data_IF_682916228851
#
_entry.id   IF_682916228851
#
_cell.length_a   1.000
_cell.length_b   1.000
_cell.length_c   1.000
_cell.angle_alpha   90.00
_cell.angle_beta   90.00
_cell.angle_gamma   90.00
#
_symmetry.space_group_name_H-M   'P 1'
#
loop_
_entity.id
_entity.type
_entity.pdbx_description
1 polymer ?
#
# COMPACT_ATOMS: atom_id res chain seq x y z
N UNK A 1 18.65 2.25 2.77
CA UNK A 1 17.27 1.88 2.07
C UNK A 1 16.88 0.77 1.18
N UNK A 2 18.04 -0.13 0.46
CA UNK A 2 18.32 -0.99 -0.61
C UNK A 2 17.96 -2.15 0.33
N UNK A 3 19.08 -2.06 1.92
CA UNK A 3 19.06 -3.07 2.68
C UNK A 3 17.60 -3.25 3.46
N UNK A 4 17.04 -2.18 3.83
CA UNK A 4 15.40 -2.02 4.63
C UNK A 4 14.62 -2.52 3.81
N UNK A 5 14.90 -2.20 2.56
CA UNK A 5 13.70 -2.99 1.27
C UNK A 5 13.74 -4.24 0.86
N UNK A 6 14.83 -5.05 1.44
CA UNK A 6 15.56 -6.16 0.97
C UNK A 6 14.89 -7.02 2.21
N UNK A 7 14.93 -6.66 3.09
CA UNK A 7 14.66 -7.20 4.51
C UNK A 7 13.18 -7.30 4.80
N UNK A 8 12.62 -5.65 4.37
CA UNK A 8 10.99 -5.57 4.25
C UNK A 8 10.12 -6.62 3.26
N UNK A 9 11.05 -6.62 2.80
CA UNK A 9 10.18 -7.81 0.99
C UNK A 9 10.46 -9.19 1.71
N UNK A 10 11.33 -9.64 2.68
CA UNK A 10 11.61 -11.05 3.22
C UNK A 10 10.93 -11.64 4.34
N UNK A 11 10.40 -10.44 5.14
CA UNK A 11 10.08 -10.80 6.42
C UNK A 11 8.56 -11.09 6.08
N UNK A 12 7.87 -10.45 5.64
CA UNK A 12 6.54 -10.13 5.62
C UNK A 12 5.80 -11.88 5.57
N UNK A 13 6.63 -12.02 3.99
CA UNK A 13 6.09 -13.69 3.30
C UNK A 13 6.51 -14.45 4.29
N UNK A 14 7.74 -14.90 4.83
CA UNK A 14 7.74 -15.20 5.49
C UNK A 14 7.32 -15.72 7.53
N UNK A 15 6.87 -14.00 8.01
CA UNK A 15 6.32 -14.56 8.95
C UNK A 15 4.68 -14.99 8.57
N UNK A 16 3.98 -14.50 7.33
CA UNK A 16 2.97 -15.51 7.20
C UNK A 16 3.23 -16.74 6.65
N UNK A 17 4.03 -17.71 6.10
CA UNK A 17 4.57 -18.67 6.00
C UNK A 17 4.98 -19.80 7.56
N UNK A 18 5.40 -18.83 8.57
CA UNK A 18 5.58 -19.19 9.42
C UNK A 18 4.10 -19.81 10.72
N UNK A 19 3.32 -18.50 10.26
CA UNK A 19 2.39 -18.48 10.85
C UNK A 19 0.92 -19.33 10.20
N UNK A 20 1.34 -19.97 9.00
CA UNK A 20 0.39 -20.60 8.38
C UNK A 20 0.62 -22.33 8.91
N UNK A 21 2.20 -22.39 9.18
CA UNK A 21 2.85 -23.49 9.76
C UNK A 21 2.19 -23.99 10.93
N UNK A 22 1.82 -22.81 11.89
CA UNK A 22 1.80 -22.85 13.41
C UNK A 22 0.10 -22.98 13.36
N UNK A 23 -0.60 -22.28 12.92
CA UNK A 23 -2.14 -22.00 13.10
C UNK A 23 -2.52 -22.63 12.03
N UNK A 24 -3.95 -22.84 12.19
CA UNK A 24 -4.97 -23.57 11.19
C UNK A 24 -6.26 -22.69 11.69
N UNK A 25 -7.29 -22.73 10.49
CA UNK A 25 -8.36 -22.14 11.13
C UNK A 25 -8.31 -20.46 11.17
N UNK A 26 -9.90 -20.74 12.34
CA UNK A 26 -9.97 -19.32 13.08
C UNK A 26 -8.31 -18.49 13.96
N UNK A 27 -7.91 -19.89 14.22
CA UNK A 27 -6.15 -19.42 14.86
C UNK A 27 -5.91 -18.86 13.83
N UNK A 28 -5.06 -19.03 13.09
CA UNK A 28 -4.14 -18.56 11.77
C UNK A 28 -5.10 -17.02 11.61
N UNK A 29 -6.34 -16.61 11.45
CA UNK A 29 -7.12 -15.64 11.22
C UNK A 29 -6.78 -14.86 12.27
N UNK A 30 -6.87 -15.10 13.55
CA UNK A 30 -6.64 -14.37 14.94
C UNK A 30 -4.86 -13.78 14.41
N UNK A 31 -3.97 -15.22 14.47
CA UNK A 31 -2.79 -14.47 13.87
C UNK A 31 -2.39 -13.70 13.22
N UNK A 32 -2.85 -13.43 11.85
CA UNK A 32 -2.89 -12.51 11.04
C UNK A 32 -3.51 -11.46 11.08
N UNK A 33 -4.64 -11.26 12.00
CA UNK A 33 -4.76 -10.04 12.70
C UNK A 33 -3.89 -9.32 13.56
N UNK A 34 -3.35 -10.19 14.47
CA UNK A 34 -2.29 -9.21 15.21
C UNK A 34 -1.01 -8.76 14.44
N UNK A 35 -1.07 -9.60 13.98
CA UNK A 35 0.34 -9.45 12.62
C UNK A 35 0.14 -8.01 12.19
N UNK A 36 -0.77 -7.83 11.40
CA UNK A 36 -1.52 -6.70 10.88
C UNK A 36 -1.38 -5.65 11.94
N UNK A 37 -2.44 -5.94 13.28
CA UNK A 37 -2.83 -4.49 13.73
C UNK A 37 -0.83 -4.06 14.46
N UNK A 38 -0.06 -5.22 14.47
CA UNK A 38 1.27 -5.33 14.66
C UNK A 38 1.95 -3.77 13.87
N UNK A 39 1.83 -4.37 12.69
CA UNK A 39 2.37 -3.50 11.25
C UNK A 39 1.88 -1.88 10.76
N UNK A 40 0.34 -1.89 11.23
CA UNK A 40 0.51 -0.78 10.85
C UNK A 40 0.12 0.07 12.17
N UNK A 41 -0.06 -0.65 13.40
CA UNK A 41 -0.03 0.03 14.80
C UNK A 41 1.25 0.80 14.71
N UNK A 42 2.48 -0.28 14.81
CA UNK A 42 3.27 -0.05 14.41
C UNK A 42 3.95 1.15 13.52
N UNK A 43 3.40 1.34 12.71
CA UNK A 43 3.50 2.48 11.36
C UNK A 43 2.63 3.87 12.54
N UNK A 44 2.12 3.91 12.97
CA UNK A 44 1.27 5.22 13.49
C UNK A 44 1.77 5.25 14.83
N UNK A 45 2.15 4.51 15.56
CA UNK A 45 3.12 4.48 16.62
C UNK A 45 4.70 5.15 16.18
N UNK A 46 5.11 4.67 15.01
CA UNK A 46 6.11 4.92 14.71
C UNK A 46 6.61 6.64 14.25
N UNK A 47 5.09 6.81 13.55
CA UNK A 47 5.05 8.39 13.42
C UNK A 47 5.08 9.32 14.52
N UNK A 48 4.29 9.04 15.41
CA UNK A 48 3.90 9.86 16.57
C UNK A 48 5.37 9.63 17.48
N UNK A 49 5.98 8.57 17.96
CA UNK A 49 7.15 8.55 18.58
C UNK A 49 8.76 8.75 18.10
N UNK A 50 8.62 8.87 16.52
CA UNK A 50 9.76 9.43 15.51
C UNK A 50 9.54 10.26 15.37
N UNK A 51 8.43 11.70 15.46
CA UNK A 51 8.28 13.18 15.42
C UNK A 51 9.20 13.76 16.76
N UNK A 52 8.62 13.38 18.00
CA UNK A 52 8.66 13.41 19.34
C UNK A 52 10.43 13.23 18.97
N UNK A 53 10.89 12.19 18.99
CA UNK A 53 12.13 12.01 18.66
C UNK A 53 13.39 12.78 18.28
N UNK A 54 12.71 12.84 16.90
CA UNK A 54 13.52 13.95 15.66
C UNK A 54 13.34 15.17 16.03
N UNK A 55 12.74 15.66 17.29
CA UNK A 55 12.45 17.16 17.58
C UNK A 55 13.13 17.53 19.07
N UNK A 56 13.25 15.98 19.29
CA UNK A 56 13.90 16.81 20.64
C UNK A 56 15.69 15.94 20.84
N UNK A 57 15.56 15.03 20.01
CA UNK A 57 17.15 14.09 20.47
C UNK A 57 17.62 13.89 18.82
N UNK A 58 17.15 14.48 18.07
CA UNK A 58 17.46 14.48 16.74
C UNK A 58 17.01 13.27 16.02
N UNK A 59 17.08 14.00 14.82
CA UNK A 59 16.51 12.32 13.62
C UNK A 59 17.23 11.19 13.61
N UNK A 60 18.37 11.06 13.88
CA UNK A 60 19.54 9.94 13.98
C UNK A 60 19.11 8.85 14.99
N UNK A 61 18.77 9.67 16.24
CA UNK A 61 17.85 8.71 17.57
C UNK A 61 16.97 7.80 17.14
N UNK A 62 16.19 8.07 15.99
CA UNK A 62 15.10 7.29 15.58
C UNK A 62 15.78 5.84 14.81
N UNK A 63 16.95 5.63 14.45
CA UNK A 63 17.52 5.20 13.53
C UNK A 63 18.29 3.38 14.76
N UNK A 64 18.75 4.29 15.81
CA UNK A 64 19.25 3.96 17.07
C UNK A 64 18.43 3.19 17.54
N UNK A 65 16.98 3.98 17.63
CA UNK A 65 15.78 3.12 18.44
C UNK A 65 15.16 1.78 17.62
N UNK A 66 15.19 1.85 16.15
CA UNK A 66 14.85 1.03 15.62
C UNK A 66 16.15 -0.28 15.68
N UNK A 67 17.06 -0.16 15.76
CA UNK A 67 18.11 -1.04 15.76
C UNK A 67 17.95 -1.67 17.25
N UNK A 68 17.34 -1.17 18.15
CA UNK A 68 17.24 -1.96 20.00
C UNK A 68 15.78 -2.11 19.55
N UNK A 69 14.87 -2.24 18.85
CA UNK A 69 14.04 -2.68 18.67
C UNK A 69 13.93 -4.58 18.16
N UNK A 70 14.70 -3.85 16.51
CA UNK A 70 15.18 -5.03 15.98
C UNK A 70 16.04 -6.13 17.01
N UNK A 71 16.92 -5.63 17.71
CA UNK A 71 17.50 -6.60 18.47
C UNK A 71 16.93 -7.53 19.96
N UNK A 72 15.83 -6.67 20.24
CA UNK A 72 15.10 -7.21 21.16
C UNK A 72 13.88 -8.00 20.35
N UNK A 73 13.48 -7.91 19.20
CA UNK A 73 12.85 -8.93 18.57
C UNK A 73 13.71 -10.08 17.97
N UNK A 74 14.71 -10.41 17.80
CA UNK A 74 15.80 -11.07 17.52
C UNK A 74 15.76 -12.00 19.41
N UNK A 75 16.08 -11.44 20.15
CA UNK A 75 15.94 -11.92 21.52
C UNK A 75 14.58 -12.93 21.78
N UNK A 76 13.39 -12.07 21.15
CA UNK A 76 12.31 -12.55 21.47
C UNK A 76 11.84 -13.80 20.61
N UNK A 77 12.61 -14.20 19.71
CA UNK A 77 12.37 -15.56 19.20
C UNK A 77 13.75 -15.92 19.25
N UNK A 78 14.50 -15.93 20.05
CA UNK A 78 15.28 -16.81 20.36
C UNK A 78 14.98 -17.81 21.55
N UNK A 79 14.77 -19.07 21.29
CA UNK A 79 13.58 -20.11 21.78
C UNK A 79 12.74 -20.73 21.39
N UNK A 80 11.93 -20.00 20.14
CA UNK A 80 11.13 -20.25 19.43
C UNK A 80 11.11 -21.59 18.72
N UNK A 81 10.71 -22.77 18.89
CA UNK A 81 11.23 -23.83 17.80
C UNK A 81 11.02 -24.00 16.25
N UNK A 82 11.92 -23.89 15.63
CA UNK A 82 11.99 -23.84 13.60
C UNK A 82 11.40 -25.35 13.75
N UNK A 83 10.18 -24.83 13.69
CA UNK A 83 9.23 -25.95 12.51
C UNK A 83 9.06 -26.01 11.18
N UNK A 84 10.58 -26.24 10.51
CA UNK A 84 10.75 -26.26 9.07
C UNK A 84 9.46 -27.61 8.39
N UNK A 85 9.00 -26.97 7.64
CA UNK A 85 7.73 -27.35 6.48
C UNK A 85 8.39 -28.64 6.20
N UNK A 86 8.24 -30.09 6.46
CA UNK A 86 8.74 -31.05 5.56
C UNK A 86 8.48 -31.64 4.36
N UNK A 87 7.49 -30.24 3.94
CA UNK A 87 7.38 -30.35 2.57
C UNK A 87 7.97 -29.42 1.25
N UNK A 88 9.16 -28.80 2.12
CA UNK A 88 10.15 -27.96 0.80
C UNK A 88 10.24 -28.74 0.03
N UNK A 89 9.65 -29.22 -1.10
CA UNK A 89 10.09 -29.54 -2.34
C UNK A 89 11.09 -28.44 -2.81
N UNK A 90 12.67 -29.33 -2.67
CA UNK A 90 13.33 -28.63 -3.48
C UNK A 90 13.26 -28.45 -4.91
N UNK A 91 12.24 -27.35 -5.12
CA UNK A 91 12.15 -26.71 -6.22
C UNK A 91 13.81 -25.97 -6.58
N UNK A 92 14.25 -25.93 -7.54
CA UNK A 92 15.02 -24.29 -7.77
C UNK A 92 14.23 -23.25 -8.14
N UNK A 93 15.03 -22.68 -7.34
CA UNK A 93 14.14 -21.16 -6.93
C UNK A 93 14.58 -19.87 -8.41
N UNK A 94 13.90 -19.45 -9.41
CA UNK A 94 13.93 -18.90 -10.42
C UNK A 94 14.88 -17.20 -10.01
N UNK A 95 15.83 -17.40 -9.66
CA UNK A 95 16.94 -16.52 -9.80
C UNK A 95 16.92 -15.46 -10.88
N UNK A 96 16.67 -16.21 -12.04
CA UNK A 96 16.71 -15.47 -13.56
C UNK A 96 15.59 -14.62 -13.74
N UNK A 97 14.16 -15.89 -13.33
CA UNK A 97 12.66 -14.72 -13.17
C UNK A 97 12.88 -13.50 -11.80
N UNK A 98 13.34 -13.54 -11.30
CA UNK A 98 13.38 -12.76 -9.96
C UNK A 98 14.25 -11.58 -10.37
N UNK A 99 15.12 -11.95 -11.05
CA UNK A 99 16.31 -10.77 -11.40
C UNK A 99 15.23 -9.68 -12.51
N UNK A 100 14.84 -10.70 -13.17
CA UNK A 100 14.24 -9.58 -14.49
C UNK A 100 12.99 -8.97 -14.21
N UNK A 101 12.38 -9.57 -13.26
CA UNK A 101 10.83 -9.22 -12.31
C UNK A 101 11.67 -7.90 -11.51
N UNK A 102 12.43 -8.12 -11.33
CA UNK A 102 13.15 -6.54 -10.10
C UNK A 102 13.75 -5.59 -10.87
N UNK A 103 14.06 -5.89 -12.19
CA UNK A 103 14.53 -4.80 -13.07
C UNK A 103 13.20 -4.35 -13.47
N UNK A 104 12.54 -5.44 -13.87
CA UNK A 104 10.96 -4.60 -14.54
C UNK A 104 10.24 -3.78 -13.62
N UNK A 105 9.97 -4.27 -12.27
CA UNK A 105 9.26 -3.27 -11.64
C UNK A 105 9.99 -2.13 -11.04
N UNK A 106 11.46 -2.61 -11.05
CA UNK A 106 12.41 -1.16 -10.67
C UNK A 106 12.43 0.10 -11.69
N UNK A 107 12.59 -0.34 -12.93
CA UNK A 107 12.30 0.44 -13.85
C UNK A 107 11.19 1.26 -14.13
N UNK A 108 9.95 0.24 -14.01
CA UNK A 108 8.48 1.02 -14.19
C UNK A 108 8.39 2.21 -12.64
N UNK A 109 8.77 1.32 -11.11
CA UNK A 109 8.74 2.22 -10.19
C UNK A 109 9.37 3.70 -10.59
N UNK A 110 10.85 3.57 -10.95
CA UNK A 110 11.47 5.12 -11.27
C UNK A 110 11.19 5.84 -12.20
N UNK A 111 10.60 4.81 -13.32
CA UNK A 111 9.67 6.17 -14.35
C UNK A 111 8.12 6.97 -13.51
N UNK A 112 7.55 6.19 -12.95
CA UNK A 112 6.36 7.16 -12.13
C UNK A 112 6.83 7.77 -10.71
N UNK A 113 8.06 7.47 -10.22
CA UNK A 113 8.39 8.30 -9.16
C UNK A 113 9.47 9.37 -9.56
N UNK A 114 10.21 9.12 -10.85
CA UNK A 114 11.02 10.44 -10.98
C UNK A 114 10.57 10.78 -12.81
N UNK A 115 9.63 10.54 -13.05
CA UNK A 115 9.07 10.92 -14.76
C UNK A 115 8.58 12.11 -14.13
N UNK A 116 8.07 12.58 -13.31
CA UNK A 116 7.87 14.13 -13.14
C UNK A 116 8.83 14.86 -13.06
N UNK A 117 10.27 14.50 -12.06
CA UNK A 117 11.24 15.36 -12.31
C UNK A 117 12.04 15.61 -13.19
N UNK A 118 12.05 14.29 -13.73
CA UNK A 118 12.86 14.64 -14.90
C UNK A 118 11.82 14.91 -16.53
N UNK A 119 10.73 14.95 -16.30
CA UNK A 119 10.35 14.98 -17.31
C UNK A 119 9.54 13.71 -17.88
N UNK A 120 8.43 14.09 -18.29
CA UNK A 120 7.75 12.80 -19.22
C UNK A 120 8.14 11.79 -20.34
N UNK A 121 8.73 12.96 -21.03
CA UNK A 121 9.39 13.20 -22.37
C UNK A 121 10.97 13.24 -22.62
N UNK A 122 11.63 13.03 -21.37
CA UNK A 122 12.83 13.07 -21.50
C UNK A 122 13.66 12.12 -21.76
N UNK A 123 15.21 11.35 -22.28
CA UNK A 123 15.71 10.54 -22.28
C UNK A 123 15.59 9.60 -21.02
N UNK A 124 15.68 10.01 -20.13
CA UNK A 124 15.27 9.26 -18.73
C UNK A 124 14.43 8.26 -18.63
N UNK A 125 12.85 9.16 -19.16
CA UNK A 125 11.79 8.79 -19.27
C UNK A 125 11.63 7.23 -20.38
N UNK A 126 12.21 7.85 -21.36
CA UNK A 126 12.21 6.70 -22.34
C UNK A 126 12.94 5.88 -22.37
N UNK A 127 14.39 5.83 -21.57
CA UNK A 127 15.05 4.58 -21.34
C UNK A 127 14.73 3.88 -20.25
N UNK A 128 13.66 4.04 -19.05
CA UNK A 128 12.93 3.63 -18.41
C UNK A 128 11.67 2.82 -18.73
N UNK A 129 11.02 3.47 -19.60
CA UNK A 129 9.94 2.43 -20.35
C UNK A 129 10.84 1.63 -21.18
N UNK A 130 11.64 1.82 -21.97
CA UNK A 130 11.90 0.66 -23.21
C UNK A 130 12.78 0.08 -22.22
N UNK A 131 13.10 -0.23 -21.55
CA UNK A 131 13.49 -1.10 -20.35
C UNK A 131 12.70 -2.09 -19.94
N UNK A 132 11.71 -1.48 -18.92
CA UNK A 132 9.91 -1.95 -18.84
C UNK A 132 9.29 -2.62 -19.92
N UNK A 133 9.59 -2.33 -20.82
CA UNK A 133 9.06 -3.04 -22.21
C UNK A 133 9.40 -3.94 -22.29
N UNK A 134 11.15 -4.08 -22.85
CA UNK A 134 11.99 -5.20 -23.25
C UNK A 134 11.87 -5.94 -21.92
N UNK A 135 11.92 -5.44 -21.06
CA UNK A 135 12.16 -6.30 -19.62
C UNK A 135 10.20 -7.62 -19.68
N UNK A 136 9.62 -6.75 -19.30
CA UNK A 136 8.08 -7.66 -19.70
C UNK A 136 7.92 -8.67 -20.89
N UNK A 137 8.56 -8.16 -22.34
CA UNK A 137 8.43 -9.33 -23.15
C UNK A 137 9.32 -10.59 -22.58
N UNK A 138 10.58 -10.29 -22.13
CA UNK A 138 11.49 -11.00 -21.82
C UNK A 138 11.28 -12.04 -21.19
N UNK A 139 10.69 -11.31 -19.79
CA UNK A 139 9.77 -11.81 -18.47
C UNK A 139 8.39 -12.84 -19.18
N UNK A 140 7.72 -12.63 -19.87
CA UNK A 140 6.94 -13.67 -20.29
C UNK A 140 7.59 -14.55 -21.25
N UNK A 141 8.41 -14.49 -22.37
CA UNK A 141 8.44 -15.74 -22.80
C UNK A 141 9.32 -16.59 -22.09
N UNK A 142 9.74 -16.35 -20.58
CA UNK A 142 11.12 -17.11 -19.87
C UNK A 142 9.95 -17.84 -19.34
N UNK A 143 9.10 -16.49 -18.34
CA UNK A 143 8.22 -17.39 -17.78
C UNK A 143 6.75 -18.67 -18.40
N UNK A 144 7.07 -18.78 -19.49
CA UNK A 144 5.84 -19.03 -20.28
C UNK A 144 6.63 -20.26 -20.31
N UNK A 145 8.10 -20.64 -20.60
CA UNK A 145 8.65 -21.64 -20.96
C UNK A 145 9.71 -22.50 -19.92
N UNK A 146 9.35 -22.01 -18.50
CA UNK A 146 9.68 -22.91 -17.44
C UNK A 146 8.85 -23.39 -16.75
N UNK A 147 9.40 -24.75 -16.35
CA UNK A 147 8.72 -25.89 -15.71
C UNK A 147 7.78 -25.16 -14.00
N UNK A 148 8.80 -24.18 -13.39
CA UNK A 148 8.62 -23.01 -12.10
C UNK A 148 8.67 -22.26 -12.43
N UNK A 149 7.39 -21.51 -13.02
CA UNK A 149 7.78 -20.16 -12.65
C UNK A 149 7.71 -19.23 -11.59
N UNK A 150 8.72 -18.12 -11.85
CA UNK A 150 8.55 -17.22 -10.55
C UNK A 150 7.29 -16.56 -10.32
N UNK A 151 6.45 -16.65 -11.22
CA UNK A 151 5.38 -15.96 -10.82
C UNK A 151 4.18 -16.77 -11.32
N UNK A 152 3.53 -17.73 -10.27
CA UNK A 152 2.72 -18.79 -11.14
C UNK A 152 1.28 -18.07 -11.37
N UNK A 153 0.73 -17.74 -12.75
CA UNK A 153 -0.11 -16.76 -13.39
C UNK A 153 -1.09 -17.73 -12.90
N UNK A 154 -1.52 -18.83 -12.46
CA UNK A 154 -2.96 -18.85 -11.75
C UNK A 154 -3.39 -18.66 -10.86
N UNK A 155 -2.52 -17.69 -9.42
CA UNK A 155 -2.99 -16.83 -8.69
C UNK A 155 -3.59 -15.75 -9.49
N UNK A 156 -3.24 -15.03 -10.24
CA UNK A 156 -4.02 -14.30 -11.14
C UNK A 156 -4.95 -14.22 -11.82
N UNK A 157 -5.36 -15.76 -12.14
CA UNK A 157 -6.74 -16.39 -12.42
C UNK A 157 -7.95 -16.42 -11.18
N UNK A 158 -6.91 -16.50 -9.93
CA UNK A 158 -8.31 -16.32 -8.77
C UNK A 158 -8.90 -15.30 -8.65
N UNK A 159 -10.10 -15.09 -8.69
CA UNK A 159 -10.96 -13.96 -8.59
C UNK A 159 -10.80 -13.24 -7.30
N UNK A 160 -11.13 -13.82 -5.84
CA UNK A 160 -11.13 -13.40 -4.99
C UNK A 160 -9.14 -12.18 -4.61
N UNK A 161 -8.58 -13.18 -5.03
CA UNK A 161 -7.75 -12.51 -4.88
C UNK A 161 -6.90 -11.41 -5.70
N UNK A 162 -7.22 -11.53 -7.13
CA UNK A 162 -7.63 -10.07 -8.50
C UNK A 162 -8.29 -8.89 -8.07
N UNK A 163 -9.17 -9.23 -6.62
CA UNK A 163 -10.29 -8.54 -6.66
C UNK A 163 -9.42 -7.14 -4.94
N UNK A 164 -8.97 -8.49 -4.17
CA UNK A 164 -8.27 -7.81 -3.13
C UNK A 164 -6.77 -7.14 -3.66
N UNK A 165 -6.14 -7.38 -4.64
CA UNK A 165 -4.93 -7.00 -5.47
C UNK A 165 -5.40 -5.60 -5.89
N UNK A 166 -6.33 -5.71 -6.48
CA UNK A 166 -6.81 -4.35 -7.33
C UNK A 166 -7.19 -3.29 -6.24
N UNK A 167 -8.17 -3.68 -4.92
CA UNK A 167 -8.57 -3.28 -4.09
C UNK A 167 -7.64 -2.40 -3.50
N UNK A 168 -6.05 -3.03 -3.14
CA UNK A 168 -4.94 -2.66 -2.66
C UNK A 168 -4.49 -1.42 -3.41
N UNK A 169 -3.73 -1.71 -4.76
CA UNK A 169 -3.46 -0.98 -5.41
C UNK A 169 -4.33 0.80 -5.90
N UNK A 170 -5.79 0.59 -5.75
CA UNK A 170 -6.94 1.63 -5.70
C UNK A 170 -6.46 2.40 -4.43
N UNK A 171 -6.52 1.86 -3.40
CA UNK A 171 -6.47 2.34 -2.26
C UNK A 171 -5.21 3.22 -1.95
N UNK A 172 -4.31 2.62 -2.27
CA UNK A 172 -2.95 2.81 -2.29
C UNK A 172 -2.52 4.47 -2.90
N UNK A 173 -2.98 4.23 -4.40
CA UNK A 173 -3.10 5.32 -5.00
C UNK A 173 -3.77 6.74 -4.63
N UNK A 174 -4.41 6.95 -3.41
CA UNK A 174 -4.95 8.02 -2.99
C UNK A 174 -3.18 8.11 -1.95
N UNK A 175 -2.53 7.99 -1.73
CA UNK A 175 -1.21 8.73 -1.38
C UNK A 175 -1.12 9.93 -2.22
N UNK A 176 -1.33 10.04 -3.43
CA UNK A 176 -1.49 11.07 -4.18
C UNK A 176 -2.02 12.20 -3.81
N UNK A 177 -3.23 12.18 -3.35
CA UNK A 177 -4.07 13.14 -2.70
C UNK A 177 -2.93 14.08 -1.67
N UNK A 178 -2.42 12.94 -0.80
CA UNK A 178 -2.09 13.31 0.21
C UNK A 178 -0.82 14.11 -0.21
N UNK A 179 0.43 14.15 -1.03
CA UNK A 179 1.16 14.62 -1.73
C UNK A 179 0.66 16.10 -2.12
N UNK A 180 -0.38 16.06 -2.56
CA UNK A 180 -1.10 17.42 -3.81
C UNK A 180 -1.37 18.17 -2.24
N UNK A 181 -1.91 17.56 -1.48
CA UNK A 181 -2.47 18.33 -0.19
C UNK A 181 -1.00 19.05 0.32
N UNK A 182 -0.05 18.62 0.52
CA UNK A 182 0.87 19.30 1.37
C UNK A 182 1.44 19.99 0.36
N UNK A 183 1.94 19.82 -0.65
CA UNK A 183 2.22 20.98 -1.60
C UNK A 183 1.17 21.81 -1.52
N UNK A 184 0.23 21.89 -1.93
CA UNK A 184 -0.77 22.83 -1.73
C UNK A 184 -1.14 24.08 -0.13
N UNK A 185 -0.80 23.01 1.08
CA UNK A 185 -0.75 23.55 1.93
C UNK A 185 0.01 24.40 2.27
N UNK A 186 1.20 23.92 2.11
CA UNK A 186 2.32 24.78 1.85
C UNK A 186 2.86 26.16 1.24
N UNK A 187 2.33 26.18 -0.44
CA UNK A 187 2.29 27.04 -1.56
C UNK A 187 1.22 28.02 -1.22
N UNK A 188 0.36 27.33 -0.86
CA UNK A 188 -1.09 28.48 -0.97
C UNK A 188 -1.58 28.55 0.01
N UNK A 189 -1.76 27.89 1.42
CA UNK A 189 -2.26 28.50 2.70
C UNK A 189 -0.92 28.82 3.80
N UNK A 190 0.50 28.82 3.04
CA UNK A 190 1.29 29.23 3.74
C UNK A 190 1.74 28.41 4.91
N UNK A 191 1.09 27.52 5.00
CA UNK A 191 0.92 26.39 6.08
C UNK A 191 2.69 26.12 6.39
N UNK A 192 3.26 25.94 7.03
CA UNK A 192 4.83 25.49 7.44
C UNK A 192 4.84 23.82 7.77
N UNK A 193 5.25 22.48 7.74
CA UNK A 193 5.44 21.46 7.32
C UNK A 193 5.03 20.68 8.38
N UNK A 194 5.24 21.64 10.07
CA UNK A 194 4.80 20.83 11.05
C UNK A 194 3.36 21.21 10.66
N UNK A 195 2.66 22.07 10.91
CA UNK A 195 1.52 22.69 10.64
C UNK A 195 0.47 21.47 9.63
N UNK A 196 0.98 21.59 8.78
CA UNK A 196 0.34 20.50 7.93
C UNK A 196 0.04 19.21 8.20
N UNK A 197 1.72 18.42 9.02
CA UNK A 197 1.40 17.95 9.65
C UNK A 197 0.66 17.03 10.30
N UNK A 198 0.01 17.99 11.03
CA UNK A 198 -0.80 18.28 12.19
C UNK A 198 -2.21 18.50 11.65
N UNK A 199 -2.28 18.83 10.91
CA UNK A 199 -3.70 18.67 9.92
C UNK A 199 -3.95 16.76 9.17
N UNK A 200 -2.79 16.04 8.86
CA UNK A 200 -2.80 15.02 8.13
C UNK A 200 -2.98 13.96 9.90
N UNK A 201 -2.25 14.23 10.69
CA UNK A 201 -2.42 13.40 11.98
C UNK A 201 -3.43 12.54 12.38
N UNK A 202 -4.67 13.23 12.16
CA UNK A 202 -5.85 12.96 12.37
C UNK A 202 -6.04 11.52 11.57
N UNK A 203 -5.94 11.39 10.38
CA UNK A 203 -5.82 10.26 9.48
C UNK A 203 -4.94 9.00 9.88
N UNK A 204 -3.27 9.00 10.60
CA UNK A 204 -3.35 8.30 11.16
C UNK A 204 -3.33 7.78 12.44
N UNK A 205 -4.20 8.62 13.80
CA UNK A 205 -4.24 7.91 14.85
C UNK A 205 -6.24 7.27 14.44
N UNK A 206 -7.07 7.58 13.36
CA UNK A 206 -7.92 7.17 12.89
C UNK A 206 -8.26 5.54 12.20
N UNK A 207 -6.98 5.57 11.41
CA UNK A 207 -6.40 4.64 10.58
C UNK A 207 -5.94 3.31 11.38
N UNK A 208 -5.49 3.51 12.42
CA UNK A 208 -5.11 2.64 13.76
C UNK A 208 -6.48 2.30 14.63
N UNK A 209 -7.66 2.99 15.19
CA UNK A 209 -8.59 2.51 16.24
C UNK A 209 -9.33 1.90 14.63
N UNK A 210 -9.35 2.11 13.86
CA UNK A 210 -10.33 1.57 12.76
C UNK A 210 -10.50 0.25 12.00
N UNK A 211 -8.52 -0.60 12.79
CA UNK A 211 -8.32 -1.79 12.09
C UNK A 211 -9.42 -2.83 12.84
N UNK A 212 -9.29 -2.28 14.32
CA UNK A 212 -9.76 -3.06 15.27
C UNK A 212 -11.34 -3.29 14.91
N UNK A 213 -11.79 -2.02 14.44
CA UNK A 213 -13.27 -2.24 14.08
C UNK A 213 -13.62 -3.08 12.64
N UNK A 214 -12.26 -2.54 12.05
CA UNK A 214 -12.77 -3.74 10.66
C UNK A 214 -12.35 -5.02 10.16
N UNK A 215 -11.45 -5.57 11.55
CA UNK A 215 -11.82 -7.04 12.14
C UNK A 215 -12.81 -7.39 12.28
N UNK A 216 -13.49 -6.82 13.74
CA UNK A 216 -14.45 -7.01 14.08
C UNK A 216 -15.42 -6.80 13.16
N UNK A 217 -15.67 -6.24 12.38
CA UNK A 217 -16.81 -6.38 11.09
C UNK A 217 -16.39 -7.11 10.42
N UNK A 218 -14.59 -7.48 10.22
CA UNK A 218 -15.20 -8.74 9.35
C UNK A 218 -15.59 -9.78 9.49
N UNK A 219 -15.60 -10.27 10.64
CA UNK A 219 -16.31 -11.41 11.59
C UNK A 219 -17.41 -11.32 11.78
N UNK A 220 -17.90 -10.49 11.57
CA UNK A 220 -19.42 -10.17 11.81
C UNK A 220 -20.12 -10.09 10.02
N UNK A 221 -19.77 -9.77 9.49
CA UNK A 221 -20.54 -8.90 8.35
C UNK A 221 -19.37 -9.47 6.57
N UNK A 222 -18.82 -10.40 7.03
CA UNK A 222 -17.76 -10.93 5.89
C UNK A 222 -16.88 -9.72 5.32
N UNK A 223 -16.03 -10.41 5.09
CA UNK A 223 -14.52 -9.78 4.18
C UNK A 223 -14.97 -8.35 2.77
N UNK A 224 -15.74 -9.45 2.16
CA UNK A 224 -16.65 -8.78 0.68
C UNK A 224 -16.89 -7.81 1.07
N UNK A 225 -17.89 -7.56 1.96
CA UNK A 225 -18.89 -6.49 2.49
C UNK A 225 -17.79 -5.04 2.25
N UNK A 226 -16.54 -5.36 3.20
CA UNK A 226 -15.60 -4.57 3.79
C UNK A 226 -14.91 -4.05 2.40
N UNK A 227 -14.10 -4.90 1.61
CA UNK A 227 -13.90 -4.73 0.31
C UNK A 227 -14.51 -3.96 -0.94
N UNK A 228 -15.71 -3.56 -0.27
CA UNK A 228 -16.79 -2.95 -1.43
C UNK A 228 -17.17 -2.07 -0.34
N UNK A 229 -17.34 -1.67 0.86
CA UNK A 229 -17.58 -0.48 0.95
C UNK A 229 -16.65 0.08 1.58
N UNK A 230 -15.25 -0.10 1.82
CA UNK A 230 -14.10 0.64 1.99
C UNK A 230 -13.83 1.54 0.96
N UNK A 231 -13.68 1.36 0.04
CA UNK A 231 -13.11 2.21 -1.19
C UNK A 231 -14.09 3.69 -1.37
N UNK A 232 -15.60 3.52 -0.55
CA UNK A 232 -16.25 4.28 -0.70
C UNK A 232 -15.96 5.38 0.27
N UNK A 233 -15.61 5.03 1.77
CA UNK A 233 -15.09 6.48 2.02
C UNK A 233 -13.56 6.96 1.66
N UNK A 234 -13.09 6.68 1.28
CA UNK A 234 -11.58 7.59 0.45
C UNK A 234 -12.68 8.42 -0.52
N UNK A 235 -13.04 7.75 -1.20
CA UNK A 235 -14.11 8.68 -2.77
C UNK A 235 -14.60 9.99 -1.61
N UNK A 236 -15.63 9.83 -0.57
CA UNK A 236 -16.44 10.67 -0.20
C UNK A 236 -15.27 11.92 1.27
N UNK A 237 -14.23 11.56 1.50
CA UNK A 237 -13.12 11.83 1.99
C UNK A 237 -12.52 12.85 0.78
N UNK A 238 -12.00 12.39 -0.20
CA UNK A 238 -11.73 12.96 -1.01
C UNK A 238 -12.49 14.20 -2.05
N UNK A 239 -13.97 13.55 -1.75
CA UNK A 239 -14.31 14.41 -2.34
C UNK A 239 -15.05 15.77 -1.36
N UNK A 240 -14.61 15.95 -0.17
CA UNK A 240 -14.57 16.93 0.97
C UNK A 240 -13.34 17.43 1.00
N UNK A 241 -12.18 17.06 0.87
CA UNK A 241 -10.65 17.62 0.29
C UNK A 241 -11.23 18.56 -1.06
N UNK A 242 -11.47 17.97 -1.52
CA UNK A 242 -11.85 18.92 -3.00
C UNK A 242 -12.60 20.33 -3.02
N UNK A 243 -12.66 20.51 -1.52
CA UNK A 243 -13.94 21.89 -2.36
C UNK A 243 -12.74 23.13 -1.47
N UNK A 244 -11.66 23.31 -2.61
CA UNK A 244 -10.59 24.49 -2.08
C UNK A 244 -11.03 26.05 -2.35
N UNK A 245 -12.53 26.04 -2.61
CA UNK A 245 -12.90 27.26 -2.93
C UNK A 245 -14.02 27.49 -0.79
N UNK A 246 -13.07 26.96 -0.12
CA UNK A 246 -13.90 27.43 0.99
C UNK A 246 -12.66 28.16 1.68
N UNK A 247 -13.37 29.30 2.74
CA UNK A 247 -12.12 30.17 3.59
C UNK A 247 -11.15 29.17 4.14
N UNK A 248 -9.83 29.51 4.04
CA UNK A 248 -8.47 28.91 4.63
C UNK A 248 -9.15 28.17 5.97
N UNK A 249 -9.55 28.61 6.70
CA UNK A 249 -10.02 28.16 8.33
C UNK A 249 -11.30 26.96 8.13
N UNK A 250 -12.39 26.74 7.06
CA UNK A 250 -13.13 26.08 6.84
C UNK A 250 -12.48 25.14 6.33
N UNK A 251 -11.65 25.37 5.12
CA UNK A 251 -10.96 24.32 4.49
C UNK A 251 -9.93 23.29 5.00
N UNK A 252 -9.42 23.51 5.87
CA UNK A 252 -8.79 22.53 7.34
C UNK A 252 -9.51 22.42 7.84
N UNK A 253 -10.33 22.36 8.29
CA UNK A 253 -11.61 21.56 8.84
C UNK A 253 -12.17 20.72 8.04
N UNK A 254 -12.33 20.70 6.86
CA UNK A 254 -12.89 20.24 5.67
C UNK A 254 -12.24 18.64 5.52
N UNK A 255 -10.74 19.38 5.28
CA UNK A 255 -9.60 18.06 5.22
C UNK A 255 -9.26 17.67 6.38
N UNK A 256 -9.54 17.96 7.37
CA UNK A 256 -9.59 16.78 8.90
C UNK A 256 -9.97 16.39 8.39
N UNK A 257 -11.67 16.49 8.36
CA UNK A 257 -13.06 15.47 8.02
C UNK A 257 -12.59 14.77 7.19
N UNK A 258 -12.46 15.01 5.73
CA UNK A 258 -12.30 14.26 4.95
C UNK A 258 -10.81 13.05 4.85
N UNK A 259 -9.85 13.53 5.67
CA UNK A 259 -8.51 12.36 6.18
C UNK A 259 -9.30 11.82 6.64
N UNK A 260 -10.22 12.05 7.75
CA UNK A 260 -10.78 11.14 9.07
C UNK A 260 -11.50 10.12 8.50
N UNK A 261 -12.50 10.62 7.46
CA UNK A 261 -13.12 9.13 6.81
C UNK A 261 -12.22 8.40 5.36
N UNK A 262 -11.42 9.15 4.92
CA UNK A 262 -10.34 8.24 4.17
C UNK A 262 -9.86 7.01 4.63
N UNK A 263 -9.30 7.56 6.66
CA UNK A 263 -8.54 6.35 7.32
C UNK A 263 -9.67 5.49 7.43
N UNK A 264 -10.82 5.57 7.31
CA UNK A 264 -11.89 4.48 7.88
C UNK A 264 -12.08 3.60 7.12
N UNK A 265 -12.16 4.21 5.85
CA UNK A 265 -12.02 2.91 4.54
C UNK A 265 -10.71 2.51 4.79
N UNK A 266 -9.75 3.39 4.79
CA UNK A 266 -8.36 2.37 4.72
C UNK A 266 -8.29 1.22 5.81
N UNK A 267 -8.41 1.48 7.31
CA UNK A 267 -8.64 1.01 8.23
C UNK A 267 -9.29 -0.31 7.99
N UNK A 268 -10.59 -0.13 7.47
CA UNK A 268 -11.25 -1.00 6.96
C UNK A 268 -11.28 -2.06 6.27
N UNK A 269 -10.47 -1.67 5.51
CA UNK A 269 -9.80 -2.88 4.03
C UNK A 269 -8.57 -3.59 4.25
N UNK A 270 -7.78 -2.92 5.05
CA UNK A 270 -6.31 -3.21 5.38
C UNK A 270 -6.10 -4.85 5.79
N UNK A 271 -6.89 -5.01 6.81
CA UNK A 271 -6.91 -6.56 7.35
C UNK A 271 -7.85 -7.43 6.17
N UNK A 272 -9.16 -7.06 6.32
CA UNK A 272 -9.77 -8.34 5.13
C UNK A 272 -9.47 -8.52 3.81
N UNK A 273 -8.28 -7.62 2.81
CA UNK A 273 -8.02 -7.59 1.70
C UNK A 273 -6.54 -8.35 1.90
N UNK A 274 -5.73 -8.13 3.03
CA UNK A 274 -4.85 -9.22 3.08
C UNK A 274 -5.08 -11.03 3.38
N UNK A 275 -6.02 -10.77 4.18
CA UNK A 275 -6.48 -11.92 5.27
C UNK A 275 -7.25 -12.98 3.61
N UNK A 276 -8.12 -12.29 2.56
CA UNK A 276 -8.77 -12.44 1.54
C UNK A 276 -7.38 -12.93 0.27
N UNK A 277 -6.22 -12.22 0.18
CA UNK A 277 -5.30 -12.60 -0.36
C UNK A 277 -4.78 -14.10 0.34
N UNK A 278 -4.64 -13.99 1.31
CA UNK A 278 -4.15 -15.54 1.77
C UNK A 278 -4.95 -16.32 1.63
N UNK A 279 -5.93 -16.46 2.56
CA UNK A 279 -6.90 -17.81 2.47
C UNK A 279 -7.49 -17.96 1.14
N UNK A 280 -7.89 -17.09 -0.09
CA UNK A 280 -8.15 -17.51 -1.27
C UNK A 280 -7.31 -18.61 -1.71
N UNK A 281 -6.05 -18.73 -1.38
CA UNK A 281 -4.83 -19.28 -2.28
C UNK A 281 -4.43 -20.76 -1.28
N UNK A 282 -3.69 -21.81 -2.08
CA UNK A 282 -3.50 -23.05 -1.49
C UNK A 282 -1.95 -22.79 -0.61
N UNK A 283 -1.72 -23.38 0.11
CA UNK A 283 -0.94 -23.03 1.38
C UNK A 283 0.86 -23.06 0.70
N UNK A 284 0.93 -23.33 -0.04
CA UNK A 284 2.24 -22.90 -1.18
C UNK A 284 2.30 -22.02 -1.98
N UNK A 285 1.31 -21.38 -2.32
CA UNK A 285 1.52 -19.84 -2.80
C UNK A 285 0.88 -18.96 -2.13
N UNK A 286 0.75 -19.32 -0.95
CA UNK A 286 0.41 -17.80 0.15
C UNK A 286 1.61 -16.59 0.18
N UNK A 287 2.66 -17.64 0.36
CA UNK A 287 4.01 -16.79 0.09
C UNK A 287 3.94 -15.52 -1.41
N UNK A 288 3.61 -15.82 -2.55
CA UNK A 288 3.79 -15.44 -3.43
C UNK A 288 2.37 -14.54 -3.18
N UNK A 289 1.61 -14.88 -3.20
CA UNK A 289 0.50 -13.92 -2.61
C UNK A 289 0.37 -12.83 -2.15
N UNK A 290 0.98 -13.04 -0.75
CA UNK A 290 1.26 -12.06 -0.11
C UNK A 290 2.42 -10.88 -0.37
N UNK A 291 3.66 -11.23 -0.95
CA UNK A 291 4.53 -10.72 -1.81
C UNK A 291 3.53 -9.71 -2.46
N UNK A 292 2.58 -10.65 -3.86
CA UNK A 292 2.15 -9.98 -4.87
C UNK A 292 0.84 -8.41 -4.26
N UNK A 293 0.05 -8.66 -3.31
CA UNK A 293 -0.49 -8.32 -2.81
C UNK A 293 0.09 -6.95 -2.28
N UNK A 294 1.40 -7.06 -1.26
CA UNK A 294 2.19 -5.38 -0.89
C UNK A 294 2.28 -4.84 -2.00
N UNK A 295 3.27 -5.48 -3.15
CA UNK A 295 3.79 -5.39 -4.50
C UNK A 295 2.63 -4.23 -4.90
N UNK A 296 1.25 -4.77 -5.29
CA UNK A 296 -0.05 -4.15 -5.49
C UNK A 296 -0.32 -2.40 -4.78
N UNK A 297 -0.06 -2.63 -3.54
CA UNK A 297 0.44 -1.58 -2.74
C UNK A 297 1.37 -0.27 -2.57
N UNK A 298 2.35 -0.66 -2.94
CA UNK A 298 3.49 -0.12 -3.49
C UNK A 298 3.42 0.85 -5.00
N UNK A 299 2.89 -0.24 -5.66
CA UNK A 299 2.77 0.63 -7.02
C UNK A 299 2.00 1.23 -7.14
N UNK A 300 0.84 1.15 -6.55
CA UNK A 300 -0.60 1.92 -6.33
C UNK A 300 -0.02 3.35 -6.05
N UNK A 301 0.41 3.04 -4.95
CA UNK A 301 1.15 4.64 -4.14
C UNK A 301 1.89 5.44 -4.99
N UNK A 302 3.10 4.40 -5.42
CA UNK A 302 4.12 5.66 -6.75
C UNK A 302 3.16 5.89 -7.73
N UNK A 303 2.44 5.10 -8.35
CA UNK A 303 1.26 5.65 -9.68
C UNK A 303 0.22 6.28 -9.10
N UNK A 304 -0.43 7.02 -8.16
CA UNK A 304 -0.90 8.01 -7.51
C UNK A 304 -0.30 8.89 -7.35
N UNK A 305 0.74 9.01 -6.33
CA UNK A 305 1.94 10.38 -6.21
C UNK A 305 2.47 10.69 -7.76
N UNK A 306 2.32 10.08 -8.58
CA UNK A 306 3.16 10.04 -10.13
C UNK A 306 2.08 10.77 -10.81
N UNK A 307 0.95 10.25 -11.35
CA UNK A 307 -0.49 10.89 -11.20
C UNK A 307 -0.67 12.10 -10.67
N UNK A 308 -0.94 12.37 -9.70
CA UNK A 308 -1.56 13.10 -8.83
C UNK A 308 -0.92 14.84 -9.08
N UNK A 309 0.63 14.35 -9.11
CA UNK A 309 1.18 15.44 -8.85
C UNK A 309 1.75 16.05 -10.18
N UNK A 310 1.98 15.27 -11.63
CA UNK A 310 1.36 15.75 -12.93
C UNK A 310 0.47 16.38 -13.24
N UNK A 311 -0.65 15.91 -12.74
CA UNK A 311 -1.92 16.67 -13.30
C UNK A 311 -1.78 17.98 -12.46
N UNK A 312 -1.44 18.37 -10.81
CA UNK A 312 -1.92 19.19 -10.35
C UNK A 312 -0.57 20.24 -10.98
N UNK A 313 0.67 20.02 -11.39
CA UNK A 313 1.74 20.68 -12.05
C UNK A 313 1.31 21.12 -13.61
N UNK A 314 0.67 20.64 -14.30
CA UNK A 314 0.09 20.72 -15.31
C UNK A 314 -0.75 21.60 -15.44
N UNK A 315 -1.69 21.32 -14.71
CA UNK A 315 -2.92 22.66 -14.22
C UNK A 315 -2.46 23.99 -13.67
N UNK A 316 -1.20 23.94 -12.44
CA UNK A 316 -1.15 25.43 -11.43
C UNK A 316 -0.17 26.13 -13.12
N UNK A 317 0.51 25.30 -14.40
CA UNK A 317 0.46 26.68 -15.27
C UNK A 317 -0.25 27.77 -16.16
N UNK A 318 -1.76 27.24 -15.92
CA UNK A 318 -2.58 27.98 -16.73
C UNK A 318 -3.88 28.15 -15.40
N UNK A 319 -4.12 27.75 -14.52
CA UNK A 319 -5.45 27.82 -13.28
C UNK A 319 -4.81 28.41 -12.27
N UNK A 320 -5.82 28.85 -11.66
CA UNK A 320 -5.52 29.28 -10.13
C UNK A 320 -5.08 27.59 -8.88
N UNK A 321 -4.22 27.77 -8.10
CA UNK A 321 -3.24 26.58 -7.85
C UNK A 321 -4.99 25.64 -6.78
N UNK A 322 -6.05 26.71 -6.19
CA UNK A 322 -6.92 25.96 -5.82
C UNK A 322 -8.02 25.15 -7.19
N UNK A 323 -8.15 25.43 -8.35
CA UNK A 323 -8.86 24.35 -9.19
C UNK A 323 -7.60 24.00 -9.57
N UNK A 324 -6.45 23.83 -9.35
CA UNK A 324 -5.39 22.49 -9.74
C UNK A 324 -6.02 21.34 -8.78
N UNK A 325 -5.39 22.16 -7.46
CA UNK A 325 -5.90 20.73 -6.40
C UNK A 325 -7.47 20.14 -6.69
N UNK A 326 -8.34 20.87 -7.29
CA UNK A 326 -9.58 20.25 -7.14
C UNK A 326 -9.94 19.86 -8.55
N UNK A 327 -9.37 19.81 -9.42
CA UNK A 327 -8.93 19.03 -10.63
C UNK A 327 -8.26 17.82 -9.95
N UNK A 328 -7.22 17.66 -9.70
CA UNK A 328 -6.64 16.80 -9.18
C UNK A 328 -7.32 15.66 -8.48
N UNK A 329 -7.97 16.22 -7.31
CA UNK A 329 -8.64 15.30 -7.05
C UNK A 329 -10.09 14.41 -6.87
N UNK A 330 -10.80 15.41 -8.31
CA UNK A 330 -11.89 14.96 -9.03
C UNK A 330 -11.19 13.51 -9.57
N UNK A 331 -9.61 13.84 -10.52
CA UNK A 331 -8.84 12.53 -11.54
C UNK A 331 -8.69 11.88 -9.95
N UNK A 332 -8.00 11.56 -9.25
CA UNK A 332 -8.25 10.69 -7.79
C UNK A 332 -9.37 10.04 -7.65
N UNK A 333 -10.48 10.70 -7.03
CA UNK A 333 -11.98 9.92 -6.97
C UNK A 333 -12.38 9.26 -8.26
N UNK A 334 -11.75 9.57 -9.47
CA UNK A 334 -12.27 8.78 -11.00
C UNK A 334 -11.58 7.84 -10.95
N UNK A 335 -10.46 7.95 -10.53
CA UNK A 335 -9.09 6.72 -10.63
C UNK A 335 -9.87 5.30 -9.46
N UNK A 336 -10.22 5.93 -8.48
CA UNK A 336 -10.75 5.00 -7.29
C UNK A 336 -12.09 4.66 -7.37
N UNK A 337 -13.21 5.26 -7.81
CA UNK A 337 -13.80 4.96 -8.33
C UNK A 337 -14.17 3.77 -9.79
N UNK A 338 -13.32 4.02 -10.98
CA UNK A 338 -12.84 3.16 -12.05
C UNK A 338 -11.98 1.86 -11.37
N UNK A 339 -11.18 1.83 -10.66
CA UNK A 339 -10.30 1.24 -10.18
C UNK A 339 -10.86 0.01 -9.10
N UNK A 340 -11.93 0.95 -8.69
CA UNK A 340 -12.74 -0.18 -7.64
C UNK A 340 -14.33 -1.33 -8.04
N UNK A 341 -14.74 -0.55 -9.26
CA UNK A 341 -15.60 -0.88 -10.22
C UNK A 341 -15.33 -2.58 -10.62
N UNK A 342 -13.94 -3.08 -11.18
CA UNK A 342 -13.46 -4.68 -11.45
C UNK A 342 -13.34 -5.34 -10.65
N UNK A 343 -13.01 -4.47 -8.92
CA UNK A 343 -13.08 -5.15 -7.86
C UNK A 343 -14.50 -5.80 -7.27
N UNK A 344 -15.74 -4.97 -7.50
CA UNK A 344 -17.21 -5.21 -7.03
C UNK A 344 -17.37 -6.49 -7.96
N UNK A 345 -17.38 -6.42 -9.57
CA UNK A 345 -18.02 -7.43 -10.46
C UNK A 345 -17.19 -9.02 -10.42
N UNK A 346 -15.81 -8.82 -9.88
CA UNK A 346 -14.46 -9.88 -9.62
C UNK A 346 -14.99 -10.12 -9.01
N UNK A 347 -15.32 -9.96 -7.38
CA UNK A 347 -15.37 -11.12 -6.21
C UNK A 347 -16.45 -11.64 -6.34
N UNK A 348 -16.83 -13.16 -6.35
CA UNK A 348 -17.68 -14.31 -5.95
C UNK A 348 -18.11 -13.96 -4.87
N UNK A 349 -20.00 -13.85 -4.96
CA UNK A 349 -20.98 -13.56 -3.64
C UNK A 349 -20.69 -14.85 -2.19
N UNK A 350 -19.98 -15.66 -2.49
CA UNK A 350 -19.23 -17.02 -1.39
C UNK A 350 -18.10 -17.28 -1.23
N UNK A 351 -17.09 -15.72 -0.53
CA UNK A 351 -15.92 -15.75 -0.35
C UNK A 351 -15.84 -16.03 1.53
N UNK A 352 -15.84 -17.44 1.53
CA UNK A 352 -15.70 -18.48 2.98
C UNK A 352 -14.30 -16.99 3.43
N UNK A 353 -14.95 -16.24 4.49
CA UNK A 353 -13.72 -15.23 5.07
C UNK A 353 -13.12 -16.16 5.89
#
# INVERSE_FOLDING_TARGET
RILQGLSAAILLPSTVGVLNNQFKGDHLRRAISYLMISTVGGIGLAGVIGGLIATNFGWQTNFIISIVIAFIAILLLKGTPEKVSQHSHRHPFDYKGMSIFAVMIGSFTLLLTQGFEQGWFSTFSFICLSIFIITTLIFIIIERRHEVPFIDFSVLRNRPFIGAFLNNFVLNSGLGVTVVFFIYAQTHLGLSAAQSGLVTLPYAIVAVAMIRLGEKATLRFGGKLMLIIGPLFPVIGITIISMTSLQPSQYIIAVVIGFVICAIGNGLVATPGLTIAIFSMPNEKVGLATGLYKMSGTLGGAFGIALSTTVFSILQLNYAPSVAATVTFIVSIVLMILGSLPAYMIIPKTVKS
#
